data_IF_168038656301
#
_entry.id   IF_168038656301
#
_cell.length_a   1.000
_cell.length_b   1.000
_cell.length_c   1.000
_cell.angle_alpha   90.00
_cell.angle_beta   90.00
_cell.angle_gamma   90.00
#
_symmetry.space_group_name_H-M   'P 1'
#
loop_
_entity.id
_entity.type
_entity.pdbx_description
1 polymer ?
#
# COMPACT_ATOMS: atom_id res chain seq x y z
N UNK A 1 -15.30 6.39 17.84
CA UNK A 1 -15.89 5.69 17.13
C UNK A 1 -14.83 4.38 17.66
N UNK A 2 -15.54 3.25 17.95
CA UNK A 2 -14.35 2.07 18.34
C UNK A 2 -13.87 1.46 16.93
N UNK A 3 -12.99 0.52 17.36
CA UNK A 3 -12.21 -0.75 16.50
C UNK A 3 -12.97 -1.17 15.40
N UNK A 4 -14.06 -1.93 16.04
CA UNK A 4 -15.71 -2.42 15.59
C UNK A 4 -16.20 -1.76 14.80
N UNK A 5 -16.60 -0.17 14.79
CA UNK A 5 -17.40 0.51 14.39
C UNK A 5 -16.56 0.83 12.88
N UNK A 6 -15.76 1.36 13.17
CA UNK A 6 -14.44 1.24 12.10
C UNK A 6 -14.42 0.65 10.92
N UNK A 7 -14.54 -0.80 11.13
CA UNK A 7 -14.01 -2.09 10.40
C UNK A 7 -15.30 -2.01 9.84
N UNK A 8 -16.59 -2.27 10.60
CA UNK A 8 -17.82 -2.46 9.85
C UNK A 8 -18.69 -1.43 8.89
N UNK A 9 -17.86 0.12 8.84
CA UNK A 9 -17.84 1.39 8.30
C UNK A 9 -17.28 1.21 6.89
N UNK A 10 -15.76 0.62 7.20
CA UNK A 10 -14.99 0.89 5.76
C UNK A 10 -15.58 -1.14 5.07
N UNK A 11 -15.88 -1.56 5.82
CA UNK A 11 -16.70 -3.07 4.78
C UNK A 11 -17.71 -2.75 4.64
N UNK A 12 -18.45 -1.55 4.73
CA UNK A 12 -20.03 -1.06 4.21
C UNK A 12 -19.31 -0.14 2.90
N UNK A 13 -18.42 0.50 2.95
CA UNK A 13 -18.01 0.97 1.71
C UNK A 13 -17.36 0.31 0.35
N UNK A 14 -16.94 -1.05 1.01
CA UNK A 14 -16.37 -1.46 0.02
C UNK A 14 -16.58 -2.47 -1.07
N UNK A 15 -18.19 -2.85 -1.17
CA UNK A 15 -18.24 -3.22 -2.24
C UNK A 15 -18.98 -2.36 -3.13
N UNK A 16 -19.34 -1.00 -2.80
CA UNK A 16 -18.97 0.14 -3.48
C UNK A 16 -18.44 0.82 -4.43
N UNK A 17 -17.19 0.95 -3.57
CA UNK A 17 -15.96 1.30 -4.05
C UNK A 17 -15.15 0.37 -4.75
N UNK A 18 -15.43 -1.05 -4.87
CA UNK A 18 -15.15 -1.77 -6.08
C UNK A 18 -16.15 -1.91 -7.45
N UNK A 19 -17.44 -1.79 -6.99
CA UNK A 19 -18.16 -0.97 -8.45
C UNK A 19 -17.68 0.19 -9.13
N UNK A 20 -17.57 1.21 -8.48
CA UNK A 20 -16.95 2.60 -8.80
C UNK A 20 -15.67 2.49 -9.26
N UNK A 21 -14.83 1.62 -8.87
CA UNK A 21 -13.66 1.56 -9.43
C UNK A 21 -13.26 0.44 -10.36
N UNK A 22 -14.65 -0.28 -11.01
CA UNK A 22 -14.56 -1.07 -11.87
C UNK A 22 -15.19 -0.50 -13.11
N UNK A 23 -16.00 0.24 -12.78
CA UNK A 23 -16.92 1.93 -13.51
C UNK A 23 -15.66 2.70 -14.15
N UNK A 24 -14.62 2.98 -13.16
CA UNK A 24 -13.90 3.97 -13.60
C UNK A 24 -13.07 3.13 -14.35
N UNK A 25 -12.22 2.16 -14.61
CA UNK A 25 -11.65 1.22 -15.40
C UNK A 25 -12.56 1.13 -16.23
N UNK A 26 -13.31 0.73 -16.77
CA UNK A 26 -14.64 0.15 -18.10
C UNK A 26 -14.40 1.78 -18.69
N UNK A 27 -15.31 2.41 -18.44
CA UNK A 27 -15.38 4.22 -18.62
C UNK A 27 -14.95 5.11 -19.22
N UNK A 28 -13.17 4.76 -18.16
CA UNK A 28 -12.51 6.24 -18.22
C UNK A 28 -11.06 5.61 -18.76
N UNK A 29 -10.62 4.68 -17.94
CA UNK A 29 -9.19 4.83 -17.71
C UNK A 29 -8.81 3.86 -18.74
N UNK A 30 -9.17 2.51 -18.90
CA UNK A 30 -9.17 1.41 -20.14
C UNK A 30 -8.42 2.00 -21.49
N UNK A 31 -9.27 2.52 -21.77
CA UNK A 31 -8.35 4.12 -23.41
C UNK A 31 -7.80 4.77 -23.14
N UNK A 32 -7.41 5.57 -21.80
CA UNK A 32 -6.52 6.35 -21.40
C UNK A 32 -5.29 5.47 -21.27
N UNK A 33 -5.40 4.32 -20.70
CA UNK A 33 -4.06 3.26 -20.35
C UNK A 33 -3.90 2.74 -21.58
N UNK A 34 -4.37 2.64 -23.08
CA UNK A 34 -4.26 1.75 -24.05
C UNK A 34 -3.45 2.52 -25.07
N UNK A 35 -4.05 4.10 -24.46
CA UNK A 35 -2.90 4.71 -25.69
C UNK A 35 -2.04 5.17 -25.00
N UNK A 36 -1.63 4.97 -23.61
CA UNK A 36 -0.16 5.36 -22.90
C UNK A 36 0.70 4.96 -23.96
N UNK A 37 1.72 6.10 -24.56
CA UNK A 37 3.09 5.51 -24.74
C UNK A 37 4.29 4.78 -24.03
N UNK A 38 4.03 5.42 -22.33
CA UNK A 38 4.91 4.73 -21.45
C UNK A 38 4.40 4.06 -20.27
N UNK A 39 4.84 3.17 -19.86
CA UNK A 39 5.07 2.42 -18.35
C UNK A 39 5.74 2.15 -17.74
N UNK A 40 5.81 2.09 -16.46
CA UNK A 40 4.38 1.54 -15.96
C UNK A 40 3.46 3.20 -16.14
N UNK A 41 1.69 2.72 -16.10
CA UNK A 41 1.08 3.94 -16.32
C UNK A 41 0.36 4.02 -14.75
N UNK A 42 -0.36 5.14 -14.37
CA UNK A 42 -1.14 5.38 -13.54
C UNK A 42 -2.17 6.49 -13.44
N UNK A 43 -3.06 5.99 -12.85
CA UNK A 43 -3.84 7.26 -12.41
C UNK A 43 -4.73 7.00 -10.95
N UNK A 44 -4.86 8.56 -10.02
CA UNK A 44 -5.48 8.76 -9.15
C UNK A 44 -6.34 9.44 -9.13
N UNK A 45 -7.50 8.87 -8.66
CA UNK A 45 -8.64 9.40 -8.37
C UNK A 45 -8.84 9.42 -6.57
N UNK A 46 -10.43 10.45 -6.65
CA UNK A 46 -11.00 9.71 -5.55
C UNK A 46 -12.41 9.95 -5.69
N UNK A 47 -12.86 8.88 -4.25
CA UNK A 47 -14.34 8.86 -4.39
C UNK A 47 -14.75 9.09 -3.16
N UNK A 48 -16.16 9.56 -2.79
CA UNK A 48 -16.53 9.77 -1.88
C UNK A 48 -17.65 9.16 -1.34
N UNK A 49 -17.54 7.65 -0.17
CA UNK A 49 -18.74 7.03 -0.02
C UNK A 49 -19.78 7.62 0.68
N UNK A 50 -21.19 6.70 0.58
CA UNK A 50 -22.70 6.99 0.87
C UNK A 50 -22.16 8.46 2.68
N UNK A 51 -21.16 7.11 3.39
CA UNK A 51 -20.85 8.05 4.76
C UNK A 51 -19.75 8.96 4.55
N UNK A 52 -19.94 9.47 3.68
CA UNK A 52 -18.88 10.45 3.27
C UNK A 52 -17.31 10.71 3.84
N UNK A 53 -16.72 9.61 3.47
CA UNK A 53 -15.57 8.82 3.63
C UNK A 53 -14.76 9.19 2.06
N UNK A 54 -13.58 9.78 2.09
CA UNK A 54 -13.32 10.77 0.95
C UNK A 54 -12.46 9.27 0.98
N UNK A 55 -12.44 8.25 0.11
CA UNK A 55 -11.42 7.32 -1.03
C UNK A 55 -10.35 7.78 -1.22
N UNK A 56 -9.35 7.82 -1.66
CA UNK A 56 -8.17 8.22 -2.62
C UNK A 56 -7.74 6.64 -2.87
N UNK A 57 -7.35 6.65 -4.84
CA UNK A 57 -7.31 5.26 -5.08
C UNK A 57 -6.13 5.81 -6.56
N UNK A 58 -5.00 4.46 -6.45
CA UNK A 58 -4.31 4.99 -7.32
C UNK A 58 -4.72 3.36 -8.20
N UNK A 59 -4.98 3.58 -9.32
CA UNK A 59 -5.15 2.76 -10.69
C UNK A 59 -3.40 2.56 -11.34
N UNK A 60 -3.05 1.73 -11.05
CA UNK A 60 -1.97 1.04 -11.60
C UNK A 60 -1.55 0.07 -12.83
N UNK A 61 -0.91 0.37 -13.82
CA UNK A 61 -1.27 -0.43 -15.12
C UNK A 61 0.15 -0.42 -15.79
N UNK A 62 1.22 -2.15 -15.24
CA UNK A 62 2.46 -2.09 -15.47
C UNK A 62 2.96 -2.13 -16.89
N UNK A 63 1.77 -2.64 -17.80
CA UNK A 63 2.32 -3.31 -19.36
C UNK A 63 1.30 -2.45 -20.03
N UNK A 64 1.09 -2.13 -21.36
CA UNK A 64 0.33 -2.26 -22.46
C UNK A 64 -0.64 -3.62 -22.34
N UNK A 65 0.22 -4.67 -22.41
CA UNK A 65 -0.24 -5.99 -22.49
C UNK A 65 -1.37 -6.68 -21.14
N UNK A 66 -1.32 -5.53 -20.19
CA UNK A 66 -2.28 -5.63 -19.36
C UNK A 66 -3.50 -4.95 -19.64
N UNK A 67 -3.70 -4.16 -20.24
CA UNK A 67 -5.06 -3.33 -21.03
C UNK A 67 -5.92 -4.32 -21.58
N UNK A 68 -5.05 -5.02 -22.52
CA UNK A 68 -6.06 -5.89 -23.49
C UNK A 68 -5.87 -7.37 -23.18
N UNK A 69 -5.52 -7.71 -22.07
CA UNK A 69 -6.03 -9.12 -21.00
C UNK A 69 -6.84 -9.18 -20.42
N UNK A 70 -7.84 -8.70 -20.19
CA UNK A 70 -9.06 -8.73 -18.84
C UNK A 70 -8.97 -9.86 -18.11
N UNK A 71 -9.35 -11.43 -18.70
CA UNK A 71 -9.22 -12.78 -18.13
C UNK A 71 -7.76 -12.89 -16.96
N UNK A 72 -6.88 -11.83 -17.04
CA UNK A 72 -5.68 -12.32 -16.90
C UNK A 72 -5.58 -11.34 -15.64
N UNK A 73 -5.97 -10.26 -15.25
CA UNK A 73 -5.89 -9.25 -14.73
C UNK A 73 -6.28 -9.37 -13.47
N UNK A 74 -5.32 -8.89 -12.38
CA UNK A 74 -5.69 -8.30 -11.44
C UNK A 74 -5.32 -6.63 -11.79
N UNK A 75 -6.12 -6.11 -12.03
CA UNK A 75 -6.05 -4.06 -11.85
C UNK A 75 -5.18 -3.87 -10.48
N UNK A 76 -4.39 -3.42 -10.45
CA UNK A 76 -3.41 -2.81 -9.13
C UNK A 76 -4.02 -1.97 -9.05
N UNK A 77 -5.15 -2.28 -8.16
CA UNK A 77 -5.56 -0.68 -7.83
C UNK A 77 -5.14 -0.88 -5.85
N UNK A 78 -4.70 0.50 -5.65
CA UNK A 78 -4.67 0.63 -4.43
C UNK A 78 -5.65 1.60 -3.69
N UNK A 79 -6.69 1.35 -3.12
CA UNK A 79 -7.18 2.36 -1.78
C UNK A 79 -7.39 3.01 -0.71
N UNK A 80 -7.02 4.34 -0.10
CA UNK A 80 -7.09 4.74 1.06
C UNK A 80 -7.97 5.45 1.37
N UNK A 81 -7.94 5.56 2.98
CA UNK A 81 -8.81 6.56 3.29
C UNK A 81 -8.47 7.33 4.71
N UNK A 82 -8.24 8.34 4.91
CA UNK A 82 -7.40 9.60 6.09
C UNK A 82 -8.15 9.64 6.97
N UNK A 83 -7.36 9.19 8.09
CA UNK A 83 -7.83 9.58 10.16
C UNK A 83 -7.36 10.67 10.50
N UNK A 84 -7.49 11.70 11.14
CA UNK A 84 -7.25 12.45 11.89
C UNK A 84 -6.92 11.81 13.02
N UNK A 85 -6.10 11.79 13.66
CA UNK A 85 -5.53 11.48 15.51
C UNK A 85 -4.70 12.63 16.50
N UNK A 86 -4.82 12.57 17.34
CA UNK A 86 -4.08 14.25 18.19
C UNK A 86 -2.65 14.25 17.75
N UNK A 87 -2.06 12.99 17.09
CA UNK A 87 -0.73 12.79 16.83
C UNK A 87 -0.13 12.80 15.53
N UNK A 88 -1.44 13.15 14.91
CA UNK A 88 -1.37 13.35 13.35
C UNK A 88 -2.20 12.86 12.52
N UNK A 89 -1.56 12.39 11.16
CA UNK A 89 -2.76 11.81 9.81
C UNK A 89 -2.12 10.43 10.03
N UNK A 90 -3.50 9.72 9.82
CA UNK A 90 -3.67 8.43 9.35
C UNK A 90 -4.22 7.89 8.54
N UNK A 91 -4.10 6.43 8.22
CA UNK A 91 -4.67 6.02 6.90
C UNK A 91 -5.47 4.63 6.88
N UNK A 92 -6.95 4.24 6.86
CA UNK A 92 -6.88 2.98 6.52
C UNK A 92 -7.26 2.51 5.13
N UNK A 93 -6.48 1.60 4.79
CA UNK A 93 -6.71 0.64 3.42
C UNK A 93 -7.34 -0.82 3.79
N UNK A 94 -7.21 -1.06 2.30
CA UNK A 94 -7.90 -2.74 2.33
C UNK A 94 -6.64 -3.18 1.73
N UNK A 95 -6.08 -4.69 1.71
CA UNK A 95 -5.09 -5.53 1.24
C UNK A 95 -5.77 -6.79 0.89
N UNK A 96 -5.49 -7.79 0.02
CA UNK A 96 -5.68 -8.85 -0.51
C UNK A 96 -4.50 -9.73 0.65
N UNK A 97 -4.79 -9.76 1.53
CA UNK A 97 -3.89 -10.90 2.24
C UNK A 97 -4.13 -12.18 2.28
N UNK A 98 -2.81 -12.45 2.11
CA UNK A 98 -2.74 -13.98 1.91
C UNK A 98 -2.55 -14.47 3.81
N UNK A 99 -3.64 -14.39 3.88
CA UNK A 99 -3.93 -14.99 5.57
C UNK A 99 -4.78 -16.21 4.94
N UNK A 100 -4.26 -17.25 5.92
CA UNK A 100 -4.68 -18.92 5.35
C UNK A 100 -6.04 -18.58 5.31
N UNK A 101 -7.04 -17.74 5.50
CA UNK A 101 -8.29 -17.41 5.39
C UNK A 101 -8.61 -16.89 3.95
N UNK A 102 -7.82 -16.33 2.93
CA UNK A 102 -8.54 -15.92 1.55
C UNK A 102 -10.08 -14.55 1.87
N UNK A 103 -9.68 -14.21 3.20
CA UNK A 103 -10.67 -12.72 4.02
C UNK A 103 -9.53 -11.41 3.44
N UNK A 104 -10.31 -10.24 3.31
CA UNK A 104 -10.31 -9.23 3.03
C UNK A 104 -9.82 -8.49 4.33
N UNK A 105 -8.87 -8.17 4.38
CA UNK A 105 -8.43 -7.34 5.74
C UNK A 105 -8.31 -5.73 5.91
N UNK A 106 -8.84 -5.25 6.78
CA UNK A 106 -8.64 -3.70 7.33
C UNK A 106 -6.84 -3.21 7.87
N UNK A 107 -6.22 -2.50 7.31
CA UNK A 107 -5.25 -2.10 7.24
C UNK A 107 -5.35 -0.88 7.49
N UNK A 108 -4.86 -0.33 9.11
CA UNK A 108 -4.48 0.50 9.92
C UNK A 108 -3.50 1.11 9.86
N UNK A 109 -2.69 2.14 9.20
CA UNK A 109 -1.55 3.30 9.23
C UNK A 109 -1.67 4.32 10.32
N UNK A 110 -0.79 3.88 11.55
CA UNK A 110 -1.20 5.02 12.64
C UNK A 110 -0.19 6.21 12.38
N UNK A 111 -0.75 7.73 12.73
CA UNK A 111 0.46 8.39 12.60
C UNK A 111 1.82 8.11 12.91
N UNK A 112 2.26 7.49 13.75
CA UNK A 112 3.46 7.42 14.29
C UNK A 112 4.05 6.55 12.90
N UNK A 113 3.58 5.32 12.51
CA UNK A 113 4.47 4.63 10.81
C UNK A 113 4.39 5.58 10.06
N UNK A 114 3.72 6.67 9.90
CA UNK A 114 4.26 7.86 8.09
C UNK A 114 5.55 8.61 9.02
N UNK A 115 5.29 8.96 10.40
CA UNK A 115 6.71 9.61 10.82
C UNK A 115 7.82 9.15 11.10
N UNK A 116 7.60 7.92 11.23
CA UNK A 116 8.99 6.86 11.20
C UNK A 116 9.41 6.89 9.78
N UNK A 117 8.47 6.61 8.92
CA UNK A 117 9.01 6.25 7.18
C UNK A 117 9.60 7.80 6.58
N UNK A 118 9.22 8.73 7.13
CA UNK A 118 9.47 9.62 6.66
C UNK A 118 11.53 10.37 7.51
N UNK A 119 11.26 10.11 8.72
CA UNK A 119 12.66 10.43 9.57
C UNK A 119 13.47 9.47 9.08
N UNK A 120 13.29 7.88 8.94
CA UNK A 120 14.09 6.69 8.62
C UNK A 120 14.28 6.75 6.97
N UNK A 121 13.35 7.61 6.07
CA UNK A 121 13.67 7.13 4.75
C UNK A 121 13.49 8.17 3.75
N UNK A 122 12.86 9.30 4.19
CA UNK A 122 12.21 10.77 3.08
C UNK A 122 13.26 11.72 3.85
N UNK A 123 13.80 11.51 5.20
CA UNK A 123 15.00 12.80 5.64
C UNK A 123 15.98 12.75 5.11
N UNK A 124 16.48 11.21 5.34
CA UNK A 124 18.03 10.77 5.37
C UNK A 124 18.55 10.51 3.85
N UNK A 125 17.71 10.75 2.76
CA UNK A 125 17.50 10.22 1.46
C UNK A 125 17.36 11.58 0.62
N UNK A 126 16.82 12.31 0.92
CA UNK A 126 16.80 13.37 0.31
C UNK A 126 15.27 13.56 -0.21
N UNK A 127 14.15 12.46 -0.28
CA UNK A 127 13.09 12.28 -1.43
C UNK A 127 12.59 13.21 -1.31
N UNK A 128 12.35 14.04 -2.93
CA UNK A 128 11.14 15.21 -3.14
C UNK A 128 9.84 14.68 -3.22
N UNK A 129 9.19 15.17 -2.02
CA UNK A 129 8.02 14.94 -2.24
C UNK A 129 6.72 16.36 -3.26
N UNK A 130 7.29 17.14 -3.81
CA UNK A 130 7.06 18.28 -4.37
C UNK A 130 6.24 17.33 -5.08
N UNK A 131 6.53 16.18 -6.57
CA UNK A 131 5.43 15.94 -7.11
C UNK A 131 3.96 14.92 -6.77
N UNK A 132 4.10 14.84 -5.56
CA UNK A 132 3.06 14.82 -4.25
C UNK A 132 2.31 15.64 -3.49
N UNK A 133 2.62 17.32 -4.07
CA UNK A 133 2.32 18.25 -3.29
C UNK A 133 2.74 18.13 -1.92
N UNK A 134 3.59 17.68 -1.33
CA UNK A 134 4.15 17.41 -0.12
C UNK A 134 3.67 16.52 0.89
N UNK A 135 3.12 15.52 0.26
CA UNK A 135 1.75 14.22 0.48
C UNK A 135 2.49 13.28 0.96
N UNK A 136 3.07 13.25 2.38
CA UNK A 136 3.97 11.89 2.74
C UNK A 136 3.21 10.61 2.40
N UNK A 137 1.66 10.32 2.40
CA UNK A 137 0.69 9.36 2.41
C UNK A 137 0.38 9.03 1.08
N UNK A 138 0.53 10.07 0.56
CA UNK A 138 0.47 9.89 -1.43
C UNK A 138 1.88 8.78 -1.93
N UNK A 139 2.81 9.65 -1.07
CA UNK A 139 3.61 8.90 -1.59
C UNK A 139 4.39 7.62 -1.06
N UNK A 140 3.53 7.15 0.03
CA UNK A 140 3.61 6.19 0.75
C UNK A 140 2.78 5.20 -0.24
N UNK A 141 1.69 5.54 -0.52
CA UNK A 141 1.08 4.46 -0.99
C UNK A 141 1.11 4.55 -2.48
N UNK A 142 2.22 5.30 -3.17
CA UNK A 142 2.38 5.08 -4.92
C UNK A 142 3.69 4.41 -4.92
N UNK A 143 4.23 4.56 -3.70
CA UNK A 143 5.45 3.60 -4.20
C UNK A 143 5.47 2.17 -3.23
N UNK A 144 4.52 2.18 -2.67
CA UNK A 144 3.96 0.47 -1.99
C UNK A 144 2.85 -0.17 -2.29
N UNK A 145 2.32 -0.03 -3.55
CA UNK A 145 1.49 -0.88 -4.12
C UNK A 145 1.21 -2.46 -3.83
N UNK A 146 2.12 -2.90 -3.68
CA UNK A 146 2.00 -4.47 -3.59
C UNK A 146 2.66 -4.78 -2.39
N UNK A 147 2.69 -3.68 -1.50
CA UNK A 147 2.71 -4.24 0.25
C UNK A 147 2.15 -5.41 0.71
N UNK A 148 3.40 -6.22 0.60
CA UNK A 148 3.01 -7.66 1.60
C UNK A 148 3.00 -7.63 2.97
N UNK A 149 2.24 -8.16 3.61
CA UNK A 149 2.49 -8.43 4.93
C UNK A 149 1.51 -9.48 6.02
N UNK A 150 1.80 -10.25 6.57
CA UNK A 150 1.86 -11.53 7.21
C UNK A 150 1.74 -11.24 8.85
N UNK A 151 0.54 -12.21 9.85
CA UNK A 151 0.97 -12.36 10.58
C UNK A 151 1.16 -13.36 11.50
N UNK A 152 1.61 -13.99 12.16
CA UNK A 152 2.42 -14.64 12.98
C UNK A 152 1.51 -16.04 13.24
N UNK A 153 1.29 -17.40 13.05
CA UNK A 153 0.08 -18.10 13.37
C UNK A 153 -0.61 -18.10 15.02
N UNK A 154 -0.02 -17.96 15.60
CA UNK A 154 0.16 -17.98 17.09
C UNK A 154 0.22 -17.00 17.54
N UNK A 155 0.39 -15.30 16.99
CA UNK A 155 1.00 -14.14 17.63
C UNK A 155 0.15 -13.14 16.94
N UNK A 156 -0.14 -12.14 17.64
CA UNK A 156 -0.78 -11.17 17.53
C UNK A 156 -0.10 -9.89 16.61
N UNK A 157 1.09 -10.56 16.14
CA UNK A 157 2.69 -9.90 15.71
C UNK A 157 2.90 -10.12 13.92
N UNK A 158 2.47 -8.35 13.54
CA UNK A 158 2.54 -8.44 12.20
C UNK A 158 3.97 -7.67 11.62
N UNK A 159 4.20 -8.38 10.70
CA UNK A 159 5.19 -8.09 9.85
C UNK A 159 4.86 -7.64 8.13
N UNK A 160 5.68 -6.64 8.16
CA UNK A 160 5.43 -6.79 6.23
C UNK A 160 6.82 -6.24 5.65
N UNK A 161 7.27 -6.65 4.57
CA UNK A 161 7.84 -5.91 3.81
C UNK A 161 7.71 -4.46 2.59
N UNK A 162 8.70 -3.64 2.25
CA UNK A 162 8.12 -2.80 1.48
C UNK A 162 9.79 -2.66 0.41
N UNK A 163 10.25 -1.92 -0.42
CA UNK A 163 11.53 -1.84 -1.04
C UNK A 163 12.01 -1.11 -0.34
N UNK A 164 12.30 -0.05 0.50
CA UNK A 164 12.78 0.76 1.68
C UNK A 164 13.18 0.21 3.11
N UNK A 165 12.12 -0.93 2.84
CA UNK A 165 12.52 -1.65 4.54
C UNK A 165 11.52 -2.71 5.11
N UNK A 166 11.34 -2.61 6.18
CA UNK A 166 10.85 -3.65 7.57
C UNK A 166 9.44 -2.73 8.07
N UNK A 167 8.74 -3.22 8.09
CA UNK A 167 7.35 -3.03 8.78
C UNK A 167 6.79 -4.03 9.22
N UNK A 168 5.98 -3.40 11.06
CA UNK A 168 5.72 -4.15 12.37
C UNK A 168 4.58 -3.42 12.40
N UNK A 169 3.35 -4.40 13.07
CA UNK A 169 1.96 -3.61 13.57
C UNK A 169 2.13 -5.32 14.68
N UNK A 170 0.70 -5.05 14.13
CA UNK A 170 -0.45 -6.28 15.25
C UNK A 170 -1.43 -6.57 14.62
N UNK A 171 -2.01 -7.85 14.59
CA UNK A 171 -3.39 -8.31 14.25
C UNK A 171 -4.25 -7.63 15.61
N UNK A 172 -4.92 -6.72 15.20
CA UNK A 172 -5.97 -6.36 16.44
C UNK A 172 -7.11 -7.57 16.72
N UNK A 173 -7.67 -8.04 15.57
CA UNK A 173 -8.92 -8.97 15.55
C UNK A 173 -8.82 -9.05 14.16
N UNK A 174 -9.55 -10.54 14.19
CA UNK A 174 -10.05 -10.93 12.90
C UNK A 174 -9.99 -10.08 11.39
N UNK A 175 -8.89 -9.97 10.49
CA UNK A 175 -8.41 -8.84 9.21
C UNK A 175 -8.29 -7.81 9.93
N UNK A 176 -8.21 -7.41 11.10
CA UNK A 176 -7.65 -5.92 11.16
C UNK A 176 -6.70 -5.99 11.94
N UNK A 177 -6.03 -5.41 11.08
CA UNK A 177 -4.01 -5.16 11.33
C UNK A 177 -3.83 -3.48 11.79
N UNK A 178 -3.16 -2.97 12.77
CA UNK A 178 -2.60 -1.89 12.85
C UNK A 178 -0.37 -2.05 12.51
N UNK A 179 -0.65 -1.33 11.90
CA UNK A 179 1.05 -0.95 11.12
C UNK A 179 1.39 0.06 12.32
N UNK A 180 2.26 -0.41 13.09
CA UNK A 180 2.81 0.94 14.30
C UNK A 180 3.81 1.55 13.67
N UNK A 181 4.85 0.69 13.07
CA UNK A 181 5.98 1.34 13.03
C UNK A 181 6.92 0.77 11.62
N UNK A 182 8.07 1.28 10.74
CA UNK A 182 8.40 1.46 9.82
C UNK A 182 10.52 1.08 10.31
N UNK A 183 11.03 0.49 9.90
CA UNK A 183 12.61 0.71 9.81
C UNK A 183 13.00 0.49 8.52
N UNK A 184 13.87 1.32 8.02
CA UNK A 184 14.78 0.62 7.10
C UNK A 184 15.70 -0.02 7.01
N UNK A 185 16.35 -0.92 5.90
CA UNK A 185 16.97 -1.99 5.91
C UNK A 185 18.36 -2.35 6.78
N UNK A 186 18.82 -0.44 7.26
CA UNK A 186 19.98 -0.44 7.09
C UNK A 186 19.87 -0.32 8.97
N UNK A 187 19.08 0.00 10.02
CA UNK A 187 18.91 0.32 10.86
C UNK A 187 19.37 -1.34 12.43
N UNK A 188 18.69 -2.48 11.44
CA UNK A 188 19.00 -4.10 11.92
C UNK A 188 20.52 -4.49 11.60
N UNK A 189 20.60 -4.58 13.16
CA UNK A 189 22.27 -5.40 12.84
C UNK A 189 21.85 -6.84 11.78
N UNK A 190 22.71 -7.24 11.90
CA UNK A 190 22.83 -8.59 10.74
C UNK A 190 22.71 -10.15 11.35
N UNK A 191 22.54 -10.26 12.94
CA UNK A 191 21.75 -11.14 13.61
C UNK A 191 20.55 -10.67 13.32
N UNK A 192 20.34 -9.10 13.35
CA UNK A 192 18.70 -8.79 13.65
C UNK A 192 17.64 -9.15 12.05
N UNK A 193 18.59 -8.61 11.55
CA UNK A 193 17.98 -9.51 9.41
C UNK A 193 17.96 -10.78 9.46
N UNK A 194 18.74 -11.63 9.92
CA UNK A 194 18.87 -12.68 10.08
C UNK A 194 17.67 -13.22 10.36
N UNK A 195 17.32 -13.34 11.85
CA UNK A 195 15.86 -13.83 12.32
C UNK A 195 15.05 -13.29 11.71
N UNK A 196 14.46 -12.10 11.11
CA UNK A 196 13.50 -11.69 10.59
C UNK A 196 13.71 -12.42 9.10
N UNK A 197 14.39 -12.48 8.45
CA UNK A 197 14.34 -13.63 7.43
C UNK A 197 13.93 -14.23 7.47
N UNK A 198 14.34 -15.05 8.08
CA UNK A 198 14.04 -16.80 8.62
C UNK A 198 12.01 -16.82 9.33
N UNK A 199 11.64 -15.27 9.96
CA UNK A 199 10.22 -15.43 9.94
C UNK A 199 9.79 -14.85 8.78
N UNK A 200 9.86 -13.89 7.75
CA UNK A 200 9.31 -13.26 6.63
C UNK A 200 9.75 -14.58 5.93
N UNK A 201 10.55 -15.55 5.58
CA UNK A 201 9.88 -16.57 5.03
C UNK A 201 9.00 -17.45 5.36
N UNK A 202 8.54 -17.92 6.37
CA UNK A 202 7.75 -18.59 7.22
C UNK A 202 6.19 -17.91 6.74
N UNK A 203 6.46 -17.13 6.90
CA UNK A 203 5.37 -16.19 6.43
C UNK A 203 5.22 -15.57 5.08
N UNK A 204 5.51 -16.46 4.22
CA UNK A 204 5.81 -16.37 2.96
C UNK A 204 5.29 -14.87 2.16
N UNK A 205 6.12 -14.06 2.80
CA UNK A 205 5.92 -12.56 2.51
C UNK A 205 7.70 -11.60 2.46
N UNK A 206 8.98 -13.15 2.24
CA UNK A 206 10.01 -12.72 1.72
C UNK A 206 10.39 -12.49 0.09
N UNK A 207 8.78 -13.71 -0.71
CA UNK A 207 9.03 -13.44 -1.93
C UNK A 207 8.25 -12.09 -2.42
N UNK A 208 8.70 -11.17 -2.83
CA UNK A 208 8.69 -9.84 -3.73
C UNK A 208 9.44 -8.98 -4.15
N UNK A 209 10.84 -8.81 -3.54
CA UNK A 209 12.10 -7.67 -3.47
C UNK A 209 12.64 -8.68 -5.24
N UNK A 210 13.11 -7.98 -5.98
CA UNK A 210 14.09 -7.74 -6.74
C UNK A 210 15.39 -7.55 -6.32
N UNK A 211 16.31 -9.10 -5.85
CA UNK A 211 17.18 -8.75 -5.02
C UNK A 211 18.35 -7.77 -6.52
N UNK A 212 17.91 -7.49 -7.53
CA UNK A 212 18.71 -6.85 -8.73
C UNK A 212 18.66 -5.60 -8.05
N UNK A 213 18.06 -4.85 -7.40
CA UNK A 213 18.09 -3.60 -6.95
C UNK A 213 19.12 -3.12 -6.03
N UNK A 214 20.11 -3.73 -6.18
CA UNK A 214 21.18 -3.59 -4.76
C UNK A 214 22.36 -2.14 -5.08
N UNK A 215 21.88 -1.83 -6.73
CA UNK A 215 22.50 -1.05 -6.70
C UNK A 215 21.85 0.46 -7.83
N UNK A 216 20.32 0.38 -8.04
CA UNK A 216 19.92 1.68 -7.93
C UNK A 216 20.27 2.37 -7.05
N UNK A 217 20.40 4.13 -7.55
CA UNK A 217 20.20 5.08 -6.32
C UNK A 217 19.01 5.46 -5.44
N UNK A 218 19.16 5.46 -4.46
CA UNK A 218 17.73 6.31 -3.70
C UNK A 218 17.08 7.32 -4.40
N UNK A 219 16.22 7.00 -5.39
CA UNK A 219 15.74 7.60 -6.12
C UNK A 219 15.45 7.32 -7.91
N UNK A 220 16.00 6.43 -8.39
CA UNK A 220 15.94 5.60 -9.46
C UNK A 220 14.59 4.74 -8.90
N UNK A 221 13.30 5.17 -8.77
CA UNK A 221 11.84 4.25 -9.24
C UNK A 221 11.52 5.24 -10.45
N UNK A 222 11.24 3.60 -11.47
CA UNK A 222 10.50 3.77 -12.69
C UNK A 222 9.28 5.16 -12.66
N UNK A 223 9.58 6.10 -12.97
CA UNK A 223 8.89 7.61 -13.53
C UNK A 223 7.45 6.87 -14.03
N UNK A 224 6.52 6.61 -12.97
CA UNK A 224 5.36 6.19 -13.81
C UNK A 224 4.42 7.08 -14.13
N UNK A 225 4.14 6.99 -15.46
CA UNK A 225 3.65 8.48 -16.30
C UNK A 225 2.10 8.28 -15.37
N UNK A 226 1.93 9.59 -14.87
CA UNK A 226 0.42 9.86 -14.48
C UNK A 226 -0.44 10.45 -15.88
N UNK A 227 -1.51 9.07 -15.82
CA UNK A 227 -2.65 10.14 -16.84
C UNK A 227 -3.25 11.27 -15.84
N UNK A 228 -3.56 11.81 -16.79
CA UNK A 228 -4.44 13.24 -16.23
C UNK A 228 -5.60 12.76 -16.71
N UNK A 229 -6.57 13.27 -15.64
CA UNK A 229 -8.03 13.43 -15.70
C UNK A 229 -8.59 14.39 -17.28
#
# INVERSE_FOLDING_TARGET
MTREETFREIMRDLPLLKHWQRAKWKDELRSKFAHCPVFPAHAYRTWTSPNKNKWETYFYCVSKKQVFRPEVQRLQVLSWVRFNADNGRGAYSFSGFRTHSERMAVVKYIPHFFLRFHQRFIEPNHIDLTPFDGDLIRYFFFHNIDINIGAEPNGHVVYGTIPQGFIFGREEQNTFFTLKTYINYNILNHKKQEKLARILKLLNIWNSLPFEVQHSKPGSFKVATQLKG
#
